data_IF_316120789397
#
_entry.id   IF_316120789397
#
_cell.length_a   1.000
_cell.length_b   1.000
_cell.length_c   1.000
_cell.angle_alpha   90.00
_cell.angle_beta   90.00
_cell.angle_gamma   90.00
#
_symmetry.space_group_name_H-M   'P 1'
#
loop_
_entity.id
_entity.type
_entity.pdbx_description
1 polymer ?
#
# COMPACT_ATOMS: atom_id res chain seq x y z
N UNK A 1 -25.54 2.53 -29.17
CA UNK A 1 -24.19 2.98 -28.04
C UNK A 1 -23.10 2.70 -28.79
N UNK A 2 -22.30 3.75 -29.89
CA UNK A 2 -21.64 3.53 -30.64
C UNK A 2 -20.12 3.39 -29.91
N UNK A 3 -20.00 2.57 -29.32
CA UNK A 3 -18.46 2.18 -28.81
C UNK A 3 -17.18 2.69 -29.76
N UNK A 4 -16.50 4.26 -28.38
CA UNK A 4 -15.17 4.57 -29.69
C UNK A 4 -13.87 3.62 -29.62
N UNK A 5 -13.54 3.47 -30.03
CA UNK A 5 -12.01 2.90 -30.28
C UNK A 5 -11.53 3.02 -28.61
N UNK A 6 -11.29 4.06 -28.27
CA UNK A 6 -10.99 4.34 -26.72
C UNK A 6 -11.28 3.88 -25.93
N UNK A 7 -13.06 3.62 -25.88
CA UNK A 7 -13.93 2.99 -25.23
C UNK A 7 -13.25 1.18 -24.90
N UNK A 8 -13.07 0.74 -26.52
CA UNK A 8 -12.83 -0.64 -26.36
C UNK A 8 -11.36 -0.74 -25.67
N UNK A 9 -10.67 -0.19 -26.33
CA UNK A 9 -9.23 -0.20 -25.69
C UNK A 9 -9.33 0.32 -23.85
N UNK A 10 -9.85 0.98 -23.15
CA UNK A 10 -9.91 0.95 -22.06
C UNK A 10 -10.72 -0.32 -21.05
N UNK A 11 -11.84 -0.95 -22.02
CA UNK A 11 -12.29 -1.86 -21.45
C UNK A 11 -11.45 -3.29 -21.82
N UNK A 12 -10.53 -3.48 -22.84
CA UNK A 12 -9.52 -4.20 -22.79
C UNK A 12 -8.52 -4.52 -21.74
N UNK A 13 -7.61 -3.19 -21.51
CA UNK A 13 -6.50 -2.67 -21.14
C UNK A 13 -6.60 -2.55 -19.63
N UNK A 14 -7.90 -2.22 -18.86
CA UNK A 14 -8.28 -2.29 -17.12
C UNK A 14 -8.32 -3.23 -17.15
N UNK A 15 -8.49 -4.56 -17.08
CA UNK A 15 -8.98 -5.87 -16.35
C UNK A 15 -7.17 -6.25 -16.82
N UNK A 16 -6.58 -6.05 -17.95
CA UNK A 16 -5.24 -6.75 -18.19
C UNK A 16 -4.14 -6.18 -17.45
N UNK A 17 -4.14 -4.81 -17.43
CA UNK A 17 -3.58 -4.17 -16.19
C UNK A 17 -3.79 -4.59 -14.84
N UNK A 18 -5.59 -4.68 -14.64
CA UNK A 18 -5.79 -5.32 -12.72
C UNK A 18 -4.60 -6.59 -12.78
N UNK A 19 -4.88 -7.57 -13.67
CA UNK A 19 -4.45 -8.84 -13.71
C UNK A 19 -2.93 -8.34 -13.44
N UNK A 20 -2.49 -8.11 -14.40
CA UNK A 20 -1.11 -7.52 -14.06
C UNK A 20 -0.77 -7.21 -12.73
N UNK A 21 -0.89 -6.08 -12.87
CA UNK A 21 -0.52 -5.76 -10.68
C UNK A 21 -0.85 -6.97 -10.06
N UNK A 22 -1.98 -7.41 -10.13
CA UNK A 22 -2.24 -9.03 -9.18
C UNK A 22 -1.42 -9.73 -8.62
N UNK A 23 -1.23 -9.65 -10.48
CA UNK A 23 0.12 -11.18 -10.15
C UNK A 23 1.13 -10.95 -9.51
N UNK A 24 1.90 -9.49 -10.26
CA UNK A 24 3.07 -9.06 -9.38
C UNK A 24 2.66 -8.80 -8.35
N UNK A 25 1.69 -8.01 -7.25
CA UNK A 25 1.63 -8.15 -6.21
C UNK A 25 1.65 -9.36 -5.21
N UNK A 26 0.93 -10.62 -5.69
CA UNK A 26 1.03 -11.70 -5.69
C UNK A 26 2.35 -12.66 -5.38
N UNK A 27 2.69 -12.25 -6.31
CA UNK A 27 4.03 -12.74 -6.61
C UNK A 27 5.34 -12.19 -5.50
N UNK A 28 5.06 -10.90 -4.75
CA UNK A 28 5.69 -10.13 -3.87
C UNK A 28 5.36 -10.70 -2.65
N UNK A 29 4.18 -11.79 -2.37
CA UNK A 29 3.91 -12.22 -1.51
C UNK A 29 4.42 -13.59 -0.94
N UNK A 30 5.33 -14.12 -1.55
CA UNK A 30 5.49 -15.41 -1.46
C UNK A 30 7.10 -15.04 -0.05
N UNK A 31 7.93 -16.44 -0.24
CA UNK A 31 8.96 -16.48 0.66
C UNK A 31 9.83 -15.15 -0.10
N UNK A 32 10.35 -14.36 1.11
CA UNK A 32 11.09 -13.07 0.64
C UNK A 32 12.52 -13.37 1.32
N UNK A 33 13.62 -12.84 1.03
CA UNK A 33 15.02 -12.78 1.67
C UNK A 33 14.63 -11.26 2.15
N UNK A 34 14.96 -11.52 3.40
CA UNK A 34 14.73 -9.79 3.84
C UNK A 34 16.18 -9.24 4.12
N UNK A 35 15.83 -7.96 3.51
CA UNK A 35 17.21 -6.99 2.73
C UNK A 35 16.43 -5.88 4.12
N UNK A 36 17.69 -5.25 4.54
CA UNK A 36 16.98 -4.29 5.58
C UNK A 36 17.16 -3.41 5.02
N UNK A 37 17.75 -2.51 3.86
CA UNK A 37 17.67 -1.44 3.04
C UNK A 37 15.97 -1.16 2.59
N UNK A 38 15.50 -2.83 1.73
CA UNK A 38 14.38 -2.42 1.44
C UNK A 38 13.04 -1.96 2.40
N UNK A 39 13.49 -2.08 4.00
CA UNK A 39 12.69 -2.30 4.66
C UNK A 39 12.79 -0.83 5.50
N UNK A 40 13.53 -0.12 5.06
CA UNK A 40 13.85 1.15 5.20
C UNK A 40 13.41 1.85 4.45
N UNK A 41 13.70 1.78 3.01
CA UNK A 41 12.55 2.42 1.99
C UNK A 41 11.35 2.20 1.94
N UNK A 42 10.54 0.95 2.48
CA UNK A 42 9.43 1.04 2.89
C UNK A 42 8.57 1.51 4.41
N UNK A 43 9.59 1.91 5.24
CA UNK A 43 9.23 2.98 6.48
C UNK A 43 8.66 4.54 5.60
N UNK A 44 10.36 4.74 5.28
CA UNK A 44 10.68 5.96 4.16
C UNK A 44 9.19 6.51 3.40
N UNK A 45 8.78 5.37 2.35
CA UNK A 45 7.72 5.32 1.44
C UNK A 45 6.51 5.35 2.24
N UNK A 46 6.23 4.34 3.06
CA UNK A 46 4.75 4.76 3.44
C UNK A 46 4.34 5.32 4.42
N UNK A 47 5.61 6.10 5.37
CA UNK A 47 5.59 7.25 5.90
C UNK A 47 5.34 8.62 5.49
N UNK A 48 5.55 8.74 4.39
CA UNK A 48 5.46 9.77 3.42
C UNK A 48 4.15 9.82 2.49
N UNK A 49 3.64 8.47 2.77
CA UNK A 49 2.24 9.00 1.82
C UNK A 49 1.50 8.70 3.17
N UNK A 50 1.45 9.10 4.41
CA UNK A 50 0.60 9.58 5.63
C UNK A 50 1.31 10.63 5.90
N UNK A 51 2.70 11.30 5.84
CA UNK A 51 3.37 12.84 6.63
C UNK A 51 2.34 13.85 5.19
N UNK A 52 3.15 13.87 3.95
CA UNK A 52 2.67 14.41 3.16
C UNK A 52 1.29 14.74 2.76
N UNK A 53 0.24 14.21 2.93
CA UNK A 53 -1.19 14.47 3.19
C UNK A 53 -1.60 15.25 4.61
N UNK A 54 -1.24 14.29 5.85
CA UNK A 54 -1.43 15.08 6.76
C UNK A 54 -0.94 16.45 7.33
N UNK A 55 0.56 17.08 6.84
CA UNK A 55 0.36 17.96 6.33
C UNK A 55 -0.31 19.19 5.54
N UNK A 56 -1.29 18.35 5.10
CA UNK A 56 -1.79 19.82 3.87
C UNK A 56 -3.72 19.68 4.47
N UNK A 57 -3.96 18.54 5.49
CA UNK A 57 -5.03 18.31 6.13
C UNK A 57 -5.73 19.15 7.30
N UNK A 58 -5.45 19.80 7.97
CA UNK A 58 -5.70 20.70 8.52
C UNK A 58 -7.03 21.23 8.63
N UNK A 59 -7.13 21.81 7.88
CA UNK A 59 -8.34 22.52 7.13
C UNK A 59 -9.82 21.94 6.96
N UNK A 60 -9.12 20.43 6.38
CA UNK A 60 -10.15 19.41 6.13
C UNK A 60 -10.66 18.73 7.35
N UNK A 61 -11.39 18.85 8.21
CA UNK A 61 -11.04 17.58 9.58
C UNK A 61 -12.09 16.13 9.21
N UNK A 62 -12.90 16.02 8.01
CA UNK A 62 -12.81 14.74 7.86
C UNK A 62 -12.23 14.19 7.09
N UNK A 63 -11.18 14.69 6.32
CA UNK A 63 -10.19 14.19 5.42
C UNK A 63 -8.81 13.71 6.27
N UNK A 64 -8.97 14.59 7.11
CA UNK A 64 -7.61 14.22 7.94
C UNK A 64 -8.11 12.55 8.99
N UNK A 65 -9.60 12.86 9.50
CA UNK A 65 -10.17 11.59 10.21
C UNK A 65 -10.09 10.91 9.16
N UNK A 66 -10.30 10.52 8.57
CA UNK A 66 -10.38 9.54 7.43
C UNK A 66 -8.82 8.80 7.17
N UNK A 67 -7.89 9.64 6.82
CA UNK A 67 -6.74 9.45 6.94
C UNK A 67 -6.25 8.49 8.30
N UNK A 68 -6.33 9.48 9.43
CA UNK A 68 -5.61 8.64 10.55
C UNK A 68 -6.71 6.77 11.14
N UNK A 69 -7.91 7.35 10.91
CA UNK A 69 -9.08 5.72 11.00
C UNK A 69 -7.57 5.08 10.65
N UNK A 70 -8.01 5.48 9.13
CA UNK A 70 -7.14 4.25 7.77
C UNK A 70 -5.47 3.75 8.23
N UNK A 71 -4.93 4.85 8.82
CA UNK A 71 -3.78 4.55 9.15
C UNK A 71 -3.73 3.35 10.47
N UNK A 72 -4.66 3.82 11.51
CA UNK A 72 -4.62 3.48 12.67
C UNK A 72 -5.49 1.54 12.10
N UNK A 73 -6.36 1.70 11.37
CA UNK A 73 -6.75 0.08 10.67
C UNK A 73 -5.98 -0.34 10.49
N UNK A 74 -5.01 0.19 9.52
CA UNK A 74 -4.13 -0.46 8.28
C UNK A 74 -2.57 -1.30 9.59
N UNK A 75 -2.40 -0.32 10.62
CA UNK A 75 -1.40 -0.78 11.64
C UNK A 75 -2.10 -1.93 12.38
N UNK A 76 -3.45 -1.62 12.69
CA UNK A 76 -3.99 -2.82 13.35
C UNK A 76 -3.93 -4.28 12.43
N UNK A 77 -4.57 -4.13 11.49
CA UNK A 77 -4.08 -5.41 10.43
C UNK A 77 -2.87 -5.69 10.15
N UNK A 78 -1.84 -5.05 10.44
CA UNK A 78 -0.51 -5.59 10.23
C UNK A 78 -0.40 -6.04 11.18
N UNK A 79 -0.35 -5.53 12.40
CA UNK A 79 -0.36 -6.34 13.65
C UNK A 79 -0.82 -8.02 13.33
N UNK A 80 -2.04 -8.21 12.72
CA UNK A 80 -2.45 -9.46 12.86
C UNK A 80 -1.95 -10.28 12.07
N UNK A 81 -1.46 -9.63 10.79
CA UNK A 81 -0.51 -10.12 9.78
C UNK A 81 0.56 -10.98 10.28
N UNK A 82 1.54 -9.64 11.15
CA UNK A 82 2.97 -10.00 11.33
C UNK A 82 2.75 -11.60 12.62
N UNK A 83 1.67 -11.72 13.33
CA UNK A 83 1.35 -12.66 13.93
C UNK A 83 1.40 -14.50 13.11
N UNK A 84 0.73 -14.03 11.70
CA UNK A 84 0.57 -15.14 11.07
C UNK A 84 1.87 -15.11 10.05
N UNK A 85 3.17 -14.17 10.06
CA UNK A 85 4.36 -14.11 9.33
C UNK A 85 5.25 -15.13 9.96
N UNK A 86 5.62 -15.93 8.59
CA UNK A 86 6.68 -17.25 8.73
C UNK A 86 7.89 -16.65 8.86
N UNK A 87 8.96 -16.36 9.96
CA UNK A 87 10.00 -16.16 10.01
C UNK A 87 11.43 -16.93 10.32
N UNK A 88 12.23 -16.84 8.88
CA UNK A 88 13.22 -18.13 8.80
C UNK A 88 14.71 -17.67 9.03
N UNK A 89 15.31 -18.08 9.62
CA UNK A 89 17.07 -17.71 10.25
C UNK A 89 17.40 -19.59 9.31
N UNK A 90 17.94 -19.21 8.08
CA UNK A 90 19.21 -20.09 7.42
C UNK A 90 20.69 -19.22 7.46
N UNK A 91 21.10 -20.77 7.26
CA UNK A 91 22.69 -20.32 7.13
C UNK A 91 22.69 -19.38 5.91
N UNK A 92 21.93 -19.44 4.83
CA UNK A 92 21.68 -18.47 3.74
C UNK A 92 21.23 -17.14 3.81
N UNK A 93 20.85 -16.75 5.10
CA UNK A 93 20.11 -15.80 5.35
C UNK A 93 19.11 -15.69 6.15
N UNK A 94 18.37 -14.59 6.26
CA UNK A 94 16.91 -14.17 7.02
C UNK A 94 16.01 -14.10 6.10
N UNK A 95 14.76 -14.90 5.80
CA UNK A 95 13.54 -14.59 5.41
C UNK A 95 12.68 -14.67 6.09
N UNK A 96 11.20 -14.61 5.13
CA UNK A 96 10.41 -13.72 5.85
C UNK A 96 8.84 -14.18 5.01
N UNK A 97 8.03 -14.95 5.17
CA UNK A 97 6.94 -15.40 4.25
C UNK A 97 5.58 -14.66 4.63
N UNK A 98 5.23 -13.72 4.36
CA UNK A 98 4.08 -13.18 4.54
C UNK A 98 3.11 -13.42 4.65
N UNK A 99 1.32 -13.55 5.45
CA UNK A 99 0.25 -13.97 4.66
C UNK A 99 -0.56 -13.48 3.43
N UNK A 100 -0.29 -13.85 2.44
CA UNK A 100 -0.45 -13.42 1.05
C UNK A 100 -1.52 -12.47 0.88
N UNK A 101 -3.06 -12.77 1.51
CA UNK A 101 -4.33 -12.63 1.64
C UNK A 101 -4.30 -10.96 1.51
N UNK A 102 -3.44 -11.36 3.10
CA UNK A 102 -3.99 -9.76 3.75
C UNK A 102 -2.84 -8.68 3.10
N UNK A 103 -1.98 -9.01 2.80
CA UNK A 103 -0.90 -7.93 1.96
C UNK A 103 -1.66 -7.53 0.76
N UNK A 104 -2.33 -8.63 0.11
CA UNK A 104 -2.40 -8.48 -1.35
C UNK A 104 -4.25 -7.37 -1.34
N UNK A 105 -4.84 -7.36 0.04
CA UNK A 105 -6.10 -6.34 0.04
C UNK A 105 -5.84 -5.46 0.58
N UNK A 106 -5.18 -5.14 1.34
CA UNK A 106 -4.22 -4.06 1.51
C UNK A 106 -3.42 -2.73 -0.06
N UNK A 107 -3.32 -3.91 -0.35
CA UNK A 107 -2.68 -3.30 -1.95
C UNK A 107 -3.92 -3.05 -3.01
N UNK A 108 -4.28 -4.29 -2.90
CA UNK A 108 -5.62 -3.83 -3.79
C UNK A 108 -6.90 -2.82 -3.57
N UNK A 109 -7.27 -2.39 -2.44
CA UNK A 109 -7.77 -1.28 -2.08
C UNK A 109 -7.02 -0.05 -2.61
N UNK A 110 -5.71 -0.13 -2.46
CA UNK A 110 -5.82 1.65 -3.20
C UNK A 110 -5.30 1.67 -4.77
N UNK A 111 -5.21 0.43 -5.04
CA UNK A 111 -4.52 0.26 -6.59
C UNK A 111 -6.63 0.40 -7.65
N UNK A 112 -7.36 -0.14 -6.56
CA UNK A 112 -9.02 0.18 -7.38
C UNK A 112 -9.67 1.71 -6.82
N UNK A 113 -8.50 1.98 -5.67
CA UNK A 113 -9.18 3.71 -5.83
C UNK A 113 -8.46 4.75 -6.60
N UNK A 114 -7.18 4.19 -7.03
CA UNK A 114 -6.32 4.92 -8.32
C UNK A 114 -6.99 5.10 -9.29
N UNK A 115 -7.32 3.51 -10.02
CA UNK A 115 -7.79 3.18 -10.83
C UNK A 115 -9.69 4.39 -11.40
N UNK A 116 -10.10 4.29 -10.08
CA UNK A 116 -11.42 4.82 -10.59
C UNK A 116 -10.84 6.50 -10.34
N UNK A 117 -10.26 7.15 -10.01
CA UNK A 117 -9.84 8.34 -9.76
C UNK A 117 -9.07 8.78 -11.29
N UNK A 118 -8.28 7.65 -12.21
CA UNK A 118 -7.71 7.62 -13.46
C UNK A 118 -9.12 7.72 -14.44
N UNK A 119 -9.90 6.94 -14.22
CA UNK A 119 -11.28 6.69 -14.89
C UNK A 119 -12.07 8.03 -14.79
N UNK A 120 -12.13 9.19 -13.39
CA UNK A 120 -12.81 10.38 -13.28
C UNK A 120 -11.86 11.06 -13.80
N UNK A 121 -10.56 11.35 -14.22
CA UNK A 121 -9.76 12.16 -14.77
C UNK A 121 -9.86 11.78 -16.44
N UNK A 122 -9.82 10.58 -16.62
CA UNK A 122 -10.29 10.72 -17.92
C UNK A 122 -11.75 11.09 -18.74
N UNK A 123 -12.72 10.67 -17.78
CA UNK A 123 -13.96 10.89 -18.04
C UNK A 123 -14.19 12.53 -18.09
N UNK A 124 -13.63 13.21 -17.31
CA UNK A 124 -13.66 15.16 -17.23
C UNK A 124 -12.57 15.69 -18.23
N UNK A 125 -11.73 14.86 -19.07
CA UNK A 125 -10.87 15.51 -19.90
C UNK A 125 -11.46 16.02 -21.24
N UNK A 126 -11.33 17.33 -21.13
CA UNK A 126 -12.13 18.36 -22.32
C UNK A 126 -12.96 18.84 -21.51
N UNK A 127 -13.90 18.86 -20.34
CA UNK A 127 -14.92 19.36 -19.48
C UNK A 127 -14.40 21.04 -19.02
N UNK A 128 -13.26 21.18 -19.04
CA UNK A 128 -13.37 22.26 -18.30
C UNK A 128 -12.62 22.44 -16.61
N UNK A 129 -13.16 21.01 -15.80
CA UNK A 129 -13.48 20.12 -15.08
C UNK A 129 -11.71 20.55 -14.72
N UNK A 130 -11.75 21.16 -13.01
CA UNK A 130 -10.27 20.95 -12.76
C UNK A 130 -9.79 19.28 -12.44
N UNK A 131 -8.55 18.97 -12.31
CA UNK A 131 -8.67 17.54 -11.87
C UNK A 131 -8.35 17.82 -10.51
N UNK A 132 -8.68 16.76 -9.78
CA UNK A 132 -9.40 16.29 -8.56
C UNK A 132 -7.68 15.86 -8.18
N UNK A 133 -7.52 16.72 -6.73
CA UNK A 133 -6.17 16.27 -5.92
C UNK A 133 -6.60 15.29 -5.39
N UNK A 134 -5.49 14.22 -4.78
CA UNK A 134 -5.70 13.13 -3.53
C UNK A 134 -6.32 13.01 -2.61
N UNK A 135 -5.78 14.41 -1.98
CA UNK A 135 -6.49 15.15 -0.56
C UNK A 135 -8.01 15.83 -0.90
N UNK A 136 -8.58 15.57 -1.68
CA UNK A 136 -9.69 15.88 -1.25
C UNK A 136 -10.99 15.33 -1.17
N UNK A 137 -10.46 13.92 -1.57
CA UNK A 137 -11.83 12.97 -1.19
C UNK A 137 -11.48 12.41 0.14
N UNK A 138 -12.33 11.91 1.05
CA UNK A 138 -11.94 11.13 2.38
C UNK A 138 -11.86 10.12 2.16
N UNK A 139 -12.68 8.86 1.27
CA UNK A 139 -12.28 8.26 0.78
C UNK A 139 -11.04 7.57 0.32
N UNK A 140 -10.30 8.52 -0.30
CA UNK A 140 -8.80 8.22 -0.99
C UNK A 140 -8.26 8.28 0.50
N UNK A 141 -8.41 9.02 1.52
CA UNK A 141 -7.46 9.42 2.36
C UNK A 141 -7.64 8.34 3.35
N UNK A 142 -8.26 7.30 3.54
CA UNK A 142 -8.98 6.31 4.13
C UNK A 142 -8.13 5.72 3.16
N UNK A 143 -8.45 5.08 1.78
CA UNK A 143 -7.32 4.10 1.43
C UNK A 143 -5.44 4.55 1.22
N UNK A 144 -4.91 5.31 1.38
CA UNK A 144 -3.95 5.61 1.44
C UNK A 144 -3.72 5.46 3.08
N UNK A 145 -4.40 5.88 4.19
CA UNK A 145 -3.93 5.54 5.11
C UNK A 145 -3.64 3.95 5.65
N UNK A 146 -5.26 3.59 5.42
CA UNK A 146 -4.78 1.71 5.47
C UNK A 146 -3.94 1.37 4.72
N UNK A 147 -3.93 1.59 3.38
CA UNK A 147 -2.89 0.76 3.13
C UNK A 147 -1.10 1.56 3.47
N UNK A 148 -0.90 2.81 3.54
CA UNK A 148 0.25 3.04 4.24
C UNK A 148 0.51 2.73 5.40
N UNK A 149 -0.39 2.73 6.24
CA UNK A 149 -0.14 2.38 8.00
C UNK A 149 -0.27 0.67 7.87
N UNK A 150 -0.66 -0.22 7.36
CA UNK A 150 -0.84 -1.72 6.72
C UNK A 150 1.00 -1.86 6.56
N UNK A 151 1.60 -1.12 5.21
CA UNK A 151 2.75 -1.40 4.77
C UNK A 151 3.67 -0.92 5.76
N UNK A 152 3.90 0.22 6.21
CA UNK A 152 4.59 1.16 6.76
C UNK A 152 4.97 0.58 7.86
N UNK A 153 3.81 -0.45 9.30
CA UNK A 153 4.04 -0.76 10.27
C UNK A 153 4.82 -2.02 10.30
N UNK A 154 4.41 -2.57 9.20
CA UNK A 154 4.83 -4.10 8.23
C UNK A 154 6.61 -4.07 8.19
N UNK A 155 6.73 -3.21 7.46
CA UNK A 155 8.48 -2.49 6.97
C UNK A 155 9.41 -2.57 8.21
N UNK A 156 8.31 -1.02 9.71
CA UNK A 156 8.97 -1.50 10.37
C UNK A 156 9.00 -2.28 11.55
N UNK A 157 8.10 -3.15 11.86
CA UNK A 157 8.60 -4.44 12.46
C UNK A 157 9.15 -5.50 11.70
N UNK A 158 9.65 -5.72 10.31
CA UNK A 158 11.04 -6.32 9.88
C UNK A 158 12.11 -5.72 10.32
N UNK A 159 11.93 -4.70 10.38
CA UNK A 159 13.77 -3.74 10.66
C UNK A 159 13.63 -4.05 12.44
N UNK A 160 12.97 -4.02 13.12
CA UNK A 160 13.20 -4.26 14.55
C UNK A 160 12.98 -5.79 15.00
N UNK A 161 12.63 -6.93 13.93
CA UNK A 161 13.25 -8.54 14.07
C UNK A 161 14.12 -7.95 13.94
N UNK A 162 14.55 -8.11 12.49
CA UNK A 162 16.50 -7.47 11.92
C UNK A 162 16.92 -7.53 13.19
N UNK A 163 16.89 -6.37 13.82
CA UNK A 163 17.77 -5.69 15.16
C UNK A 163 17.58 -6.33 16.18
N UNK A 164 16.56 -7.01 16.36
CA UNK A 164 16.46 -8.06 17.40
C UNK A 164 17.34 -9.56 17.06
N UNK A 165 17.57 -9.91 15.92
CA UNK A 165 18.23 -11.40 15.27
C UNK A 165 19.40 -10.69 15.55
N UNK A 166 20.35 -9.32 15.29
CA UNK A 166 21.43 -8.89 15.11
C UNK A 166 22.40 -9.08 16.31
N UNK A 167 21.39 -8.49 17.19
CA UNK A 167 21.57 -8.61 19.22
C UNK A 167 21.99 -9.92 19.39
N UNK A 168 21.33 -10.78 18.86
CA UNK A 168 21.18 -11.79 19.84
C UNK A 168 22.37 -12.40 19.49
N UNK A 169 22.94 -12.15 18.27
CA UNK A 169 24.25 -12.76 17.73
C UNK A 169 25.70 -12.21 18.54
N UNK A 170 25.07 -11.19 18.55
CA UNK A 170 26.29 -10.16 18.91
C UNK A 170 26.24 -10.36 21.06
N UNK A 171 25.39 -11.20 21.24
CA UNK A 171 25.78 -11.73 22.31
C UNK A 171 26.20 -12.73 23.07
N UNK A 172 26.40 -13.82 22.22
CA UNK A 172 27.42 -15.24 22.16
C UNK A 172 28.82 -14.95 21.66
#
# INVERSE_FOLDING_TARGET
MEFSITTLALLVLTPLLVWRIYSRIKTQMQRQRSIVSRHYTGVLVFGAMILVPLAQLFDTPYNLAALLVGAGGGIGYAVWGLKLTRFEETPQGYFFTPPARLGLVMAMILVARLLYIGIEVYANQGKGIPTPRLTDSPLTMLCVGITAGYFGYYSAALLRWRRRVRKAIDQV
#
